data_IF_814662760391
#
_entry.id   IF_814662760391
#
_cell.length_a   1.000
_cell.length_b   1.000
_cell.length_c   1.000
_cell.angle_alpha   90.00
_cell.angle_beta   90.00
_cell.angle_gamma   90.00
#
_symmetry.space_group_name_H-M   'P 1'
#
loop_
_entity.id
_entity.type
_entity.pdbx_description
1 polymer ?
#
# COMPACT_ATOMS: atom_id res chain seq x y z
N UNK A 1 -33.53 -4.99 -9.20
CA UNK A 1 -33.00 -5.51 -10.03
C UNK A 1 -31.49 -6.24 -9.61
N UNK A 2 -31.31 -7.38 -9.17
CA UNK A 2 -30.31 -7.81 -8.66
C UNK A 2 -29.16 -7.87 -8.97
N UNK A 3 -27.99 -7.03 -8.32
CA UNK A 3 -26.66 -7.45 -8.00
C UNK A 3 -26.30 -7.54 -6.88
N UNK A 4 -26.37 -8.30 -6.14
CA UNK A 4 -26.45 -9.31 -5.03
C UNK A 4 -26.36 -10.32 -4.91
N UNK A 5 -25.56 -11.00 -4.71
CA UNK A 5 -24.82 -12.42 -4.53
C UNK A 5 -23.59 -12.50 -4.71
N UNK A 6 -22.59 -11.92 -5.50
CA UNK A 6 -21.39 -12.56 -6.08
C UNK A 6 -20.30 -11.48 -5.16
N UNK A 7 -20.99 -10.95 -4.83
CA UNK A 7 -19.88 -9.76 -3.62
C UNK A 7 -19.60 -10.07 -1.84
N UNK A 8 -20.29 -10.89 -1.78
CA UNK A 8 -20.68 -11.40 -0.02
C UNK A 8 -19.71 -12.74 0.09
N UNK A 9 -18.72 -12.90 -1.09
CA UNK A 9 -18.11 -13.91 -0.19
C UNK A 9 -16.65 -13.95 0.11
N UNK A 10 -15.75 -12.55 -0.16
CA UNK A 10 -15.00 -12.28 -0.17
C UNK A 10 -14.89 -10.82 0.93
N UNK A 11 -16.34 -10.88 1.22
CA UNK A 11 -16.06 -9.85 2.69
C UNK A 11 -15.99 -10.42 4.50
N UNK A 12 -15.90 -11.48 4.11
CA UNK A 12 -15.73 -12.38 5.57
C UNK A 12 -14.57 -12.12 6.56
N UNK A 13 -13.26 -11.11 5.70
CA UNK A 13 -12.55 -10.79 7.06
C UNK A 13 -11.88 -9.46 6.99
N UNK A 14 -12.79 -8.68 6.89
CA UNK A 14 -12.72 -7.17 7.26
C UNK A 14 -13.25 -6.77 8.22
N UNK A 15 -11.89 -7.33 9.76
CA UNK A 15 -12.77 -7.35 10.90
C UNK A 15 -12.61 -5.08 10.63
N UNK A 16 -14.02 -4.76 10.86
CA UNK A 16 -13.84 -3.13 11.24
C UNK A 16 -13.74 -3.18 12.38
N UNK A 17 -12.67 -3.37 13.28
CA UNK A 17 -12.42 -3.40 14.51
C UNK A 17 -11.67 -1.67 14.34
N UNK A 18 -12.21 -0.59 13.92
CA UNK A 18 -12.44 0.68 14.62
C UNK A 18 -13.21 0.76 15.94
N UNK A 19 -12.81 1.04 16.92
CA UNK A 19 -13.67 1.09 18.59
C UNK A 19 -14.66 2.26 17.92
N UNK A 20 -16.06 2.37 17.68
CA UNK A 20 -16.70 3.35 16.85
C UNK A 20 -17.02 4.40 17.92
N UNK A 21 -15.84 5.31 18.63
CA UNK A 21 -16.25 6.62 18.92
C UNK A 21 -17.45 7.15 18.08
N UNK A 22 -18.83 7.73 18.57
CA UNK A 22 -19.82 8.06 17.79
C UNK A 22 -19.60 9.49 17.31
N UNK A 23 -20.16 9.80 15.68
CA UNK A 23 -19.57 10.96 14.79
C UNK A 23 -20.00 12.05 15.65
N UNK A 24 -20.56 12.14 16.72
CA UNK A 24 -20.99 13.79 17.03
C UNK A 24 -19.57 13.97 18.05
N UNK A 25 -19.31 12.88 19.14
CA UNK A 25 -18.34 13.04 20.18
C UNK A 25 -17.04 13.37 19.32
N UNK A 26 -16.70 12.87 18.13
CA UNK A 26 -15.75 13.26 17.32
C UNK A 26 -15.32 14.46 16.68
N UNK A 27 -16.66 14.94 16.18
CA UNK A 27 -17.12 16.56 15.84
C UNK A 27 -16.65 17.23 16.39
N UNK A 28 -17.31 17.05 18.22
CA UNK A 28 -17.15 18.41 19.16
C UNK A 28 -15.06 18.32 19.41
N UNK A 29 -14.76 16.90 19.52
CA UNK A 29 -13.09 16.60 20.08
C UNK A 29 -12.66 17.30 19.04
N UNK A 30 -12.67 17.00 17.52
CA UNK A 30 -12.08 17.41 16.27
C UNK A 30 -11.72 19.28 16.26
N UNK A 31 -13.21 19.70 15.90
CA UNK A 31 -13.09 21.14 15.96
C UNK A 31 -12.47 21.94 17.32
N UNK A 32 -12.34 21.30 18.36
CA UNK A 32 -12.05 21.82 19.81
C UNK A 32 -10.34 21.31 19.74
N UNK A 33 -9.89 20.78 18.89
CA UNK A 33 -8.09 20.25 18.75
C UNK A 33 -7.50 21.79 18.16
N UNK A 34 -8.36 22.23 17.15
CA UNK A 34 -7.74 22.97 16.22
C UNK A 34 -7.84 24.78 17.25
N UNK A 35 -8.28 24.55 18.34
CA UNK A 35 -8.73 25.96 19.73
C UNK A 35 -7.13 25.85 20.27
N UNK A 36 -6.71 26.45 20.70
CA UNK A 36 -5.54 26.67 20.97
C UNK A 36 -5.76 27.34 22.91
N UNK A 37 -5.98 26.13 23.66
CA UNK A 37 -6.81 26.69 25.19
C UNK A 37 -5.05 27.14 26.36
N UNK A 38 -5.27 28.18 26.97
CA UNK A 38 -3.91 28.85 28.15
C UNK A 38 -4.03 27.18 28.84
N UNK A 39 -2.39 27.20 28.62
CA UNK A 39 -1.90 25.93 29.95
C UNK A 39 -0.59 25.03 29.12
N UNK A 40 -0.16 24.91 29.68
CA UNK A 40 1.08 23.43 29.36
C UNK A 40 0.85 22.36 29.08
N UNK A 41 0.21 21.85 28.45
CA UNK A 41 0.16 20.52 28.86
C UNK A 41 0.15 19.60 27.02
N UNK A 42 0.53 18.48 27.54
CA UNK A 42 1.46 17.85 26.09
C UNK A 42 0.04 17.53 25.66
N UNK A 43 -0.82 16.84 26.10
CA UNK A 43 -2.54 16.11 25.65
C UNK A 43 -3.57 17.48 26.59
N UNK A 44 -3.94 18.47 25.63
CA UNK A 44 -4.31 19.07 26.16
C UNK A 44 -6.19 18.76 26.55
N UNK A 45 -6.69 18.02 25.44
CA UNK A 45 -7.90 16.61 25.85
C UNK A 45 -8.23 16.19 27.31
N UNK A 46 -6.84 16.29 27.79
CA UNK A 46 -6.80 15.21 29.13
C UNK A 46 -6.81 16.01 30.36
N UNK A 47 -5.61 16.79 30.18
CA UNK A 47 -5.36 17.87 31.16
C UNK A 47 -5.33 19.56 31.47
N UNK A 48 -6.39 20.09 30.08
CA UNK A 48 -6.45 21.52 29.78
C UNK A 48 -7.91 21.43 30.61
N UNK A 49 -8.29 21.69 31.84
CA UNK A 49 -9.77 21.65 32.11
C UNK A 49 -10.70 22.92 31.26
N UNK A 50 -10.03 23.77 30.43
CA UNK A 50 -10.87 24.59 29.70
C UNK A 50 -10.97 23.72 28.26
N UNK A 51 -10.59 23.06 28.05
CA UNK A 51 -10.39 22.24 26.86
C UNK A 51 -11.67 21.28 26.78
N UNK A 52 -11.55 20.38 28.48
CA UNK A 52 -12.48 19.74 28.78
C UNK A 52 -13.77 19.80 29.41
N UNK A 53 -14.09 21.35 29.72
CA UNK A 53 -15.24 22.18 29.86
C UNK A 53 -16.04 22.49 28.10
N UNK A 54 -14.89 23.21 27.29
CA UNK A 54 -15.66 23.11 26.24
C UNK A 54 -15.85 21.59 25.50
N UNK A 55 -15.12 20.48 25.98
CA UNK A 55 -15.74 19.16 25.06
C UNK A 55 -17.04 19.11 25.62
N UNK A 56 -17.36 18.87 27.17
CA UNK A 56 -18.57 18.39 27.88
C UNK A 56 -19.73 19.28 27.01
N UNK A 57 -19.80 20.78 26.90
CA UNK A 57 -20.70 22.01 26.76
C UNK A 57 -21.03 21.90 25.40
N UNK A 58 -20.25 21.05 24.59
CA UNK A 58 -20.38 20.95 23.27
C UNK A 58 -21.33 19.59 22.99
N UNK A 59 -20.81 18.42 23.59
CA UNK A 59 -21.53 17.34 23.84
C UNK A 59 -23.37 17.50 24.67
N UNK A 60 -22.93 18.81 25.57
CA UNK A 60 -24.52 18.43 26.02
C UNK A 60 -25.25 19.39 24.75
N UNK A 61 -24.64 20.34 24.22
CA UNK A 61 -25.44 21.15 23.30
C UNK A 61 -26.28 20.61 21.90
N UNK A 62 -25.13 19.23 21.65
CA UNK A 62 -25.14 18.83 20.44
C UNK A 62 -25.69 17.49 20.40
N UNK A 63 -25.44 16.43 21.64
CA UNK A 63 -25.25 15.22 21.56
C UNK A 63 -25.60 14.58 23.40
N UNK A 64 -26.70 15.22 23.91
CA UNK A 64 -26.85 14.86 25.35
C UNK A 64 -27.10 13.31 25.76
N UNK A 65 -27.31 12.81 24.62
CA UNK A 65 -27.03 11.97 25.02
C UNK A 65 -25.96 10.64 25.22
N UNK A 66 -25.19 11.55 24.82
CA UNK A 66 -23.84 10.54 24.21
C UNK A 66 -22.35 11.04 25.75
N UNK A 67 -23.07 12.06 26.59
CA UNK A 67 -22.19 12.41 27.22
C UNK A 67 -21.42 11.55 28.16
N UNK A 68 -21.97 10.98 28.82
CA UNK A 68 -21.75 9.81 29.55
C UNK A 68 -20.82 8.71 28.96
N UNK A 69 -21.11 8.37 28.01
CA UNK A 69 -20.23 7.68 26.48
C UNK A 69 -19.26 8.51 26.56
N UNK A 70 -19.02 9.79 26.08
CA UNK A 70 -17.64 10.51 25.98
C UNK A 70 -16.79 10.42 27.10
N UNK A 71 -17.45 10.94 28.19
CA UNK A 71 -17.00 10.12 29.43
C UNK A 71 -15.87 9.58 29.63
N UNK A 72 -16.29 7.85 29.90
CA UNK A 72 -15.76 6.94 29.75
C UNK A 72 -14.90 6.62 28.29
N UNK A 73 -14.93 7.07 27.67
CA UNK A 73 -14.23 6.88 26.28
C UNK A 73 -13.16 7.77 26.86
N UNK A 74 -13.20 8.79 27.39
CA UNK A 74 -12.11 9.86 27.63
C UNK A 74 -11.14 9.58 28.87
N UNK A 75 -11.95 8.68 30.19
CA UNK A 75 -11.37 7.72 30.82
C UNK A 75 -10.02 7.06 30.42
N UNK A 76 -10.76 6.14 29.28
CA UNK A 76 -9.94 5.03 28.68
C UNK A 76 -8.85 5.87 28.49
N UNK A 77 -9.15 6.68 27.27
CA UNK A 77 -7.77 7.17 26.88
C UNK A 77 -7.00 8.28 27.17
N UNK A 78 -7.23 8.61 28.44
CA UNK A 78 -6.41 9.57 29.16
C UNK A 78 -6.02 8.50 30.50
N UNK A 79 -6.01 7.58 30.64
CA UNK A 79 -6.02 6.16 31.72
C UNK A 79 -4.06 6.29 31.52
N UNK A 80 -3.37 6.77 32.19
CA UNK A 80 -1.78 7.16 32.74
C UNK A 80 -1.56 8.31 32.32
N UNK A 81 -2.15 9.62 32.04
CA UNK A 81 -1.38 10.90 31.78
C UNK A 81 -2.28 11.51 32.90
N UNK A 82 -3.35 11.26 33.33
CA UNK A 82 -4.21 12.63 34.78
C UNK A 82 -5.69 11.83 34.91
N UNK A 83 -6.00 12.01 36.32
CA UNK A 83 -7.11 11.79 36.72
C UNK A 83 -8.00 12.87 36.09
N UNK A 84 -9.03 12.22 35.31
CA UNK A 84 -10.26 13.25 35.06
C UNK A 84 -11.18 14.12 35.97
N UNK A 85 -11.46 15.53 36.09
CA UNK A 85 -12.46 15.57 37.11
C UNK A 85 -13.60 14.88 36.90
N UNK A 86 -14.34 15.10 38.14
CA UNK A 86 -15.81 14.20 38.29
C UNK A 86 -16.85 15.38 37.30
N UNK A 87 -17.20 14.52 36.65
CA UNK A 87 -18.10 15.13 35.08
C UNK A 87 -19.13 16.10 35.87
N UNK A 88 -19.65 16.29 37.16
CA UNK A 88 -21.01 17.28 37.46
C UNK A 88 -19.66 18.54 37.35
N UNK A 89 -18.58 18.46 37.31
CA UNK A 89 -17.98 19.54 37.43
C UNK A 89 -17.83 20.14 35.77
N UNK A 90 -17.72 19.57 35.30
CA UNK A 90 -17.04 19.86 34.24
C UNK A 90 -18.45 20.51 32.87
N UNK A 91 -19.81 20.07 33.34
CA UNK A 91 -21.03 20.42 32.85
C UNK A 91 -21.25 21.72 33.08
N UNK A 92 -21.06 22.68 32.52
CA UNK A 92 -21.48 23.82 32.18
C UNK A 92 -22.78 23.93 31.74
N UNK A 93 -23.79 24.49 32.10
CA UNK A 93 -24.66 25.40 31.22
C UNK A 93 -23.75 25.94 29.86
N UNK A 94 -24.27 25.10 28.75
CA UNK A 94 -23.92 25.89 27.21
C UNK A 94 -24.44 27.41 27.21
N UNK A 95 -25.29 27.84 27.49
CA UNK A 95 -25.97 28.81 27.16
C UNK A 95 -25.28 30.32 28.29
N UNK A 96 -24.44 30.02 28.58
CA UNK A 96 -23.26 30.82 30.25
C UNK A 96 -21.88 31.15 29.56
N UNK A 97 -21.79 30.14 27.93
CA UNK A 97 -20.37 29.80 27.67
C UNK A 97 -19.90 30.71 26.40
N UNK A 98 -19.07 31.62 26.15
CA UNK A 98 -19.09 32.47 24.64
C UNK A 98 -18.78 31.33 23.54
N UNK A 99 -19.04 31.62 22.42
CA UNK A 99 -19.09 30.67 21.10
C UNK A 99 -18.09 31.09 20.53
N UNK A 100 -17.53 29.72 19.99
CA UNK A 100 -16.23 29.78 19.18
C UNK A 100 -16.66 29.72 18.08
N UNK A 101 -16.33 30.57 17.07
CA UNK A 101 -16.64 30.49 15.77
C UNK A 101 -15.32 30.11 14.44
N UNK A 102 -15.55 30.02 13.60
CA UNK A 102 -14.64 29.57 12.56
C UNK A 102 -13.18 30.78 12.83
N UNK A 103 -13.57 31.79 13.08
CA UNK A 103 -12.62 33.28 13.58
C UNK A 103 -11.38 32.87 14.27
N UNK A 104 -12.04 32.35 15.56
CA UNK A 104 -11.42 31.55 16.81
C UNK A 104 -10.32 30.28 16.86
N UNK A 105 -10.46 29.74 15.57
CA UNK A 105 -9.61 28.64 15.16
C UNK A 105 -7.96 29.26 14.98
N UNK A 106 -7.39 28.11 15.64
CA UNK A 106 -5.82 27.98 16.00
C UNK A 106 -5.30 29.47 16.36
N UNK A 107 -6.42 30.69 16.61
CA UNK A 107 -5.89 31.45 17.73
C UNK A 107 -5.98 30.69 19.29
N UNK A 108 -5.06 31.34 20.41
CA UNK A 108 -5.23 31.39 21.57
C UNK A 108 -6.26 31.64 22.14
N UNK A 109 -6.92 31.03 23.22
CA UNK A 109 -8.21 31.52 24.28
C UNK A 109 -7.79 31.18 25.50
N UNK A 110 -7.69 31.61 26.58
CA UNK A 110 -8.05 31.68 28.08
C UNK A 110 -8.89 31.28 28.71
N UNK A 111 -10.51 31.40 27.74
CA UNK A 111 -11.83 31.00 28.25
C UNK A 111 -12.29 29.94 27.94
N UNK A 112 -13.08 29.04 28.94
CA UNK A 112 -13.91 27.71 28.13
C UNK A 112 -15.38 28.39 27.02
N UNK A 113 -15.51 27.89 26.28
CA UNK A 113 -16.54 28.21 25.06
C UNK A 113 -17.62 27.16 24.47
N UNK A 114 -18.70 27.02 23.66
CA UNK A 114 -19.42 26.22 23.19
C UNK A 114 -19.09 26.59 21.48
N UNK A 115 -19.16 25.35 20.61
CA UNK A 115 -18.87 25.30 19.62
C UNK A 115 -20.13 26.26 18.94
N UNK A 116 -20.19 27.00 18.13
CA UNK A 116 -21.24 27.66 17.00
C UNK A 116 -21.74 26.57 16.52
N UNK A 117 -23.47 26.60 15.81
CA UNK A 117 -24.00 25.99 15.28
C UNK A 117 -23.08 25.63 13.68
N UNK A 118 -22.35 27.26 12.85
CA UNK A 118 -22.04 26.79 11.73
C UNK A 118 -20.45 25.92 12.14
N UNK A 119 -19.68 26.55 13.01
CA UNK A 119 -18.16 25.46 13.24
C UNK A 119 -18.67 24.01 13.34
N UNK A 120 -19.49 23.97 14.30
CA UNK A 120 -20.19 22.30 14.38
C UNK A 120 -20.34 21.17 13.34
N UNK A 121 -20.99 22.20 12.32
CA UNK A 121 -21.81 21.40 11.03
C UNK A 121 -20.55 21.21 10.21
N UNK A 122 -19.77 22.62 10.22
CA UNK A 122 -18.21 22.31 9.58
C UNK A 122 -17.31 21.19 10.04
N UNK A 123 -17.45 21.28 10.84
CA UNK A 123 -16.58 20.15 11.86
C UNK A 123 -17.00 18.82 11.26
N UNK A 124 -18.28 18.25 11.39
CA UNK A 124 -18.64 17.41 11.19
C UNK A 124 -18.77 17.10 10.01
N UNK A 125 -18.98 18.31 8.76
CA UNK A 125 -18.29 17.83 7.15
C UNK A 125 -17.37 17.47 6.74
N UNK A 126 -16.20 18.00 7.64
CA UNK A 126 -15.03 17.36 7.89
C UNK A 126 -14.36 16.29 8.81
N UNK A 127 -15.22 15.90 9.19
CA UNK A 127 -15.00 14.42 9.73
C UNK A 127 -15.91 13.52 8.54
N UNK A 128 -16.84 13.73 8.25
CA UNK A 128 -17.98 13.05 7.31
C UNK A 128 -16.87 12.61 6.06
N UNK A 129 -16.52 13.41 5.37
CA UNK A 129 -15.60 14.07 4.37
C UNK A 129 -14.31 12.13 4.28
N UNK A 130 -13.63 13.23 5.22
CA UNK A 130 -12.70 11.71 6.07
C UNK A 130 -12.68 10.48 5.80
N UNK A 131 -13.68 10.09 6.64
CA UNK A 131 -14.15 8.95 6.62
C UNK A 131 -14.88 8.31 5.56
N UNK A 132 -15.60 8.81 4.91
CA UNK A 132 -16.07 8.56 3.68
C UNK A 132 -14.35 8.10 2.64
N UNK A 133 -13.73 9.14 2.37
CA UNK A 133 -12.46 8.79 1.81
C UNK A 133 -11.80 7.39 2.26
N UNK A 134 -11.74 7.54 3.65
CA UNK A 134 -11.41 6.17 3.94
C UNK A 134 -11.69 5.01 3.45
N UNK A 135 -12.97 5.08 3.88
CA UNK A 135 -13.95 3.82 2.85
C UNK A 135 -13.51 3.83 1.66
N UNK A 136 -13.72 4.73 0.75
CA UNK A 136 -13.77 4.65 -0.67
C UNK A 136 -11.92 4.23 -1.02
N UNK A 137 -11.06 4.38 0.18
CA UNK A 137 -9.49 4.11 -0.04
C UNK A 137 -9.31 2.14 -0.18
N UNK A 138 -10.03 2.01 1.37
CA UNK A 138 -10.14 0.73 1.19
C UNK A 138 -10.89 -0.15 -0.14
N UNK A 139 -11.94 0.49 -0.53
CA UNK A 139 -13.02 -0.14 -1.60
C UNK A 139 -11.75 -0.02 -2.88
N UNK A 140 -11.26 0.64 -2.77
CA UNK A 140 -9.81 1.18 -3.98
C UNK A 140 -9.12 -0.10 -4.09
N UNK A 141 -8.50 -0.43 -2.99
CA UNK A 141 -7.64 -1.34 -2.87
C UNK A 141 -8.06 -2.68 -3.27
N UNK A 142 -9.35 -3.01 -2.63
CA UNK A 142 -9.85 -4.25 -3.43
C UNK A 142 -10.44 -3.74 -5.06
N UNK A 143 -10.58 -3.15 -5.23
CA UNK A 143 -11.05 -3.37 -6.80
C UNK A 143 -9.37 -3.76 -7.56
N UNK A 144 -8.28 -3.29 -6.75
CA UNK A 144 -6.85 -3.54 -7.82
C UNK A 144 -6.90 -5.31 -7.22
N UNK A 145 -7.28 -6.03 -6.22
CA UNK A 145 -7.98 -7.27 -6.27
C UNK A 145 -8.77 -7.72 -7.08
N UNK A 146 -9.79 -7.44 -6.99
CA UNK A 146 -10.68 -7.74 -7.60
C UNK A 146 -10.29 -7.31 -9.52
N UNK A 147 -9.76 -6.92 -10.12
CA UNK A 147 -8.64 -7.07 -11.28
C UNK A 147 -8.09 -8.10 -11.66
N UNK A 148 -7.07 -8.16 -10.24
CA UNK A 148 -6.16 -9.54 -10.74
C UNK A 148 -6.97 -10.37 -10.91
N UNK A 149 -7.65 -10.64 -9.78
CA UNK A 149 -8.83 -12.28 -9.43
C UNK A 149 -9.52 -12.10 -10.62
N UNK A 150 -9.88 -11.35 -11.29
CA UNK A 150 -10.93 -11.76 -12.92
C UNK A 150 -9.80 -12.12 -13.75
N UNK A 151 -8.65 -11.65 -13.48
CA UNK A 151 -7.72 -11.94 -14.90
C UNK A 151 -7.31 -13.58 -14.80
N UNK A 152 -7.50 -14.01 -13.46
CA UNK A 152 -6.83 -14.99 -13.01
C UNK A 152 -7.81 -16.16 -13.33
N UNK A 153 -8.89 -15.88 -13.08
CA UNK A 153 -10.19 -16.67 -13.07
C UNK A 153 -10.64 -16.97 -14.91
N UNK A 154 -10.22 -15.88 -15.70
CA UNK A 154 -10.03 -16.23 -17.25
C UNK A 154 -8.89 -16.92 -17.67
N UNK A 155 -7.55 -16.80 -16.48
CA UNK A 155 -6.55 -17.83 -17.12
C UNK A 155 -6.94 -18.68 -16.65
N UNK A 156 -7.45 -19.48 -15.78
CA UNK A 156 -8.24 -20.56 -14.93
C UNK A 156 -9.10 -21.36 -15.95
N UNK A 157 -10.11 -20.80 -16.68
CA UNK A 157 -11.18 -20.66 -17.32
C UNK A 157 -10.12 -21.33 -18.35
N UNK A 158 -9.39 -20.28 -19.66
CA UNK A 158 -8.39 -20.88 -20.44
C UNK A 158 -7.95 -22.55 -20.48
N UNK A 159 -6.98 -22.36 -19.34
CA UNK A 159 -6.53 -23.79 -18.77
C UNK A 159 -7.42 -24.83 -19.15
N UNK A 160 -8.40 -24.58 -18.08
CA UNK A 160 -9.55 -25.97 -18.13
C UNK A 160 -10.29 -26.27 -19.43
N UNK A 161 -10.45 -25.13 -20.44
CA UNK A 161 -11.03 -25.29 -21.99
C UNK A 161 -9.90 -25.81 -22.68
N UNK A 162 -8.44 -25.54 -22.46
CA UNK A 162 -7.46 -26.13 -23.51
C UNK A 162 -7.43 -27.48 -22.99
N UNK A 163 -7.75 -27.85 -21.68
CA UNK A 163 -7.30 -29.62 -21.32
C UNK A 163 -8.61 -30.21 -21.84
N UNK A 164 -9.68 -29.48 -21.55
CA UNK A 164 -10.72 -30.88 -21.73
C UNK A 164 -10.77 -30.85 -23.53
N UNK A 165 -10.51 -29.68 -24.24
CA UNK A 165 -10.58 -29.93 -25.92
C UNK A 165 -9.36 -30.73 -26.59
N UNK A 166 -8.45 -31.13 -25.79
CA UNK A 166 -7.79 -32.41 -26.26
C UNK A 166 -8.73 -33.93 -26.50
N UNK A 167 -9.84 -33.50 -25.87
CA UNK A 167 -10.57 -34.66 -26.17
C UNK A 167 -11.97 -34.40 -27.17
N UNK A 168 -11.11 -35.52 -28.78
CA UNK A 168 -12.16 -35.13 -29.86
C UNK A 168 -13.07 -35.54 -29.64
N UNK A 169 -14.20 -34.89 -29.87
CA UNK A 169 -15.54 -35.00 -30.83
C UNK A 169 -15.80 -33.78 -31.54
N UNK A 170 -15.37 -34.07 -33.08
CA UNK A 170 -15.58 -32.84 -33.96
C UNK A 170 -17.11 -33.01 -34.33
N UNK A 171 -17.95 -31.68 -34.13
CA UNK A 171 -19.19 -31.37 -34.22
C UNK A 171 -18.96 -29.57 -34.74
N UNK A 172 -19.99 -29.13 -35.41
CA UNK A 172 -19.83 -28.25 -36.44
C UNK A 172 -20.12 -26.64 -35.45
N UNK A 173 -20.98 -26.48 -34.79
CA UNK A 173 -20.65 -25.76 -33.74
C UNK A 173 -18.61 -25.66 -33.12
N UNK A 174 -18.76 -26.28 -33.17
CA UNK A 174 -17.05 -26.54 -32.62
C UNK A 174 -15.88 -25.82 -33.43
N UNK A 175 -16.38 -25.96 -34.96
CA UNK A 175 -15.25 -25.07 -36.08
C UNK A 175 -15.59 -23.93 -35.93
N UNK A 176 -16.94 -22.73 -35.62
CA UNK A 176 -17.02 -21.87 -35.84
C UNK A 176 -16.06 -21.48 -34.37
N UNK A 177 -16.18 -21.72 -33.10
CA UNK A 177 -15.37 -21.57 -31.90
C UNK A 177 -14.18 -21.71 -32.65
N UNK A 178 -13.55 -22.53 -32.99
CA UNK A 178 -12.54 -23.56 -33.52
C UNK A 178 -11.18 -21.95 -34.37
N UNK A 179 -12.29 -21.61 -35.19
CA UNK A 179 -12.08 -20.41 -36.10
C UNK A 179 -11.69 -18.82 -35.51
N UNK A 180 -12.96 -19.02 -34.30
CA UNK A 180 -12.42 -17.64 -33.55
C UNK A 180 -11.73 -17.66 -32.28
N UNK A 181 -11.34 -18.95 -31.84
CA UNK A 181 -10.41 -19.01 -31.19
C UNK A 181 -8.91 -19.39 -32.00
N UNK A 182 -8.60 -19.33 -33.31
CA UNK A 182 -7.34 -19.39 -34.35
C UNK A 182 -7.97 -17.80 -34.69
N UNK A 183 -8.16 -16.94 -34.60
CA UNK A 183 -8.01 -15.54 -35.14
C UNK A 183 -7.98 -14.94 -33.60
N UNK A 184 -8.43 -15.10 -32.36
CA UNK A 184 -7.88 -14.82 -30.97
C UNK A 184 -6.40 -15.28 -30.99
N UNK A 185 -5.75 -16.39 -31.37
CA UNK A 185 -5.28 -16.95 -31.37
C UNK A 185 -3.92 -16.23 -32.16
N UNK A 186 -3.85 -16.07 -33.39
CA UNK A 186 -3.32 -15.53 -34.36
C UNK A 186 -3.29 -14.27 -34.38
N UNK A 187 -4.30 -13.37 -33.66
CA UNK A 187 -4.42 -11.68 -33.39
C UNK A 187 -4.45 -11.01 -32.20
N UNK A 188 -4.45 -11.87 -31.41
CA UNK A 188 -4.23 -11.72 -29.84
C UNK A 188 -3.94 -12.46 -29.24
N UNK A 189 -3.15 -13.95 -29.28
CA UNK A 189 -2.30 -14.53 -28.17
C UNK A 189 -0.62 -14.30 -28.83
N UNK A 190 -0.58 -14.46 -29.97
CA UNK A 190 0.56 -14.92 -30.88
C UNK A 190 1.65 -14.00 -31.54
N UNK A 191 0.80 -12.44 -31.83
CA UNK A 191 1.90 -11.78 -32.10
C UNK A 191 2.97 -10.80 -31.39
N UNK A 192 3.84 -10.60 -31.27
CA UNK A 192 4.06 -9.31 -30.58
C UNK A 192 3.52 -7.78 -30.67
N UNK A 193 3.67 -6.86 -30.12
CA UNK A 193 2.91 -5.80 -30.09
C UNK A 193 3.08 -5.36 -31.65
N UNK A 194 4.62 -5.01 -31.79
CA UNK A 194 5.21 -4.76 -32.85
C UNK A 194 5.84 -5.76 -33.89
N UNK A 195 5.49 -6.04 -35.30
CA UNK A 195 5.67 -6.74 -36.15
C UNK A 195 7.23 -6.59 -37.28
N UNK A 196 7.71 -5.51 -36.45
CA UNK A 196 9.11 -5.77 -36.73
C UNK A 196 9.92 -6.50 -36.39
N UNK A 197 10.86 -7.41 -38.15
CA UNK A 197 12.24 -8.29 -37.86
C UNK A 197 13.42 -7.61 -37.35
N UNK A 198 13.57 -6.26 -37.53
CA UNK A 198 14.92 -5.71 -37.29
C UNK A 198 14.64 -4.05 -36.11
N UNK A 199 13.65 -4.31 -35.18
CA UNK A 199 13.54 -3.48 -34.02
C UNK A 199 14.31 -3.65 -32.84
N UNK A 200 15.69 -3.39 -32.77
CA UNK A 200 16.36 -3.23 -31.78
C UNK A 200 15.84 -1.82 -30.93
N UNK A 201 14.77 -1.54 -31.02
CA UNK A 201 14.62 -0.42 -30.58
C UNK A 201 14.34 -0.83 -28.98
N UNK A 202 14.98 -0.16 -28.57
CA UNK A 202 15.04 0.22 -26.95
C UNK A 202 14.51 -0.49 -25.79
N UNK A 203 15.51 -1.38 -25.46
CA UNK A 203 15.43 -2.78 -24.44
C UNK A 203 15.52 -2.29 -23.16
N UNK A 204 14.52 -0.77 -23.07
CA UNK A 204 14.38 -0.20 -21.73
C UNK A 204 13.34 -0.64 -20.65
N UNK A 205 12.47 -1.45 -21.89
CA UNK A 205 10.79 -1.88 -21.84
C UNK A 205 10.64 -3.25 -22.71
N UNK A 206 10.87 -4.45 -21.97
CA UNK A 206 10.75 -5.52 -22.68
C UNK A 206 9.14 -5.56 -22.90
N UNK A 207 8.70 -5.84 -23.99
CA UNK A 207 7.06 -5.31 -24.33
C UNK A 207 6.55 -6.54 -24.41
N UNK A 208 5.40 -6.81 -23.80
CA UNK A 208 4.51 -7.79 -23.66
C UNK A 208 4.23 -8.82 -24.66
N UNK A 209 3.65 -9.81 -24.55
CA UNK A 209 2.41 -10.19 -26.11
C UNK A 209 1.70 -9.63 -25.84
N UNK A 210 0.32 -9.16 -26.76
CA UNK A 210 -0.48 -8.12 -27.20
C UNK A 210 -1.69 -8.08 -25.74
N UNK A 211 -1.67 -9.31 -25.64
CA UNK A 211 -2.72 -10.25 -24.40
C UNK A 211 -2.42 -9.18 -22.85
N UNK A 212 -0.25 -9.67 -22.54
CA UNK A 212 0.00 -9.03 -21.61
C UNK A 212 0.07 -7.25 -21.76
N UNK A 213 -0.26 -7.16 -22.96
CA UNK A 213 -0.17 -5.30 -23.13
C UNK A 213 -1.21 -4.76 -22.88
N UNK A 214 -2.49 -5.53 -22.86
CA UNK A 214 -3.82 -5.22 -22.97
C UNK A 214 -4.22 -5.18 -21.18
N UNK A 215 -3.74 -6.32 -20.78
CA UNK A 215 -3.53 -6.56 -18.98
C UNK A 215 -2.94 -5.51 -18.32
N UNK A 216 -2.12 -5.07 -18.96
CA UNK A 216 -0.80 -3.97 -18.32
C UNK A 216 -1.74 -2.97 -17.90
N UNK A 217 -1.78 -2.64 -19.57
CA UNK A 217 -2.66 -1.13 -19.45
C UNK A 217 -3.70 -0.89 -19.04
N UNK A 218 -4.90 -1.87 -19.07
CA UNK A 218 -6.06 -1.95 -18.35
C UNK A 218 -5.59 -2.33 -17.12
N UNK A 219 -4.50 -2.65 -16.15
CA UNK A 219 -4.39 -2.10 -15.13
C UNK A 219 -3.73 -1.15 -14.64
N UNK A 220 -2.61 -0.36 -15.68
CA UNK A 220 -2.70 0.98 -15.20
C UNK A 220 -3.74 2.38 -15.40
N UNK A 221 -4.49 1.82 -16.47
CA UNK A 221 -5.57 2.64 -16.50
C UNK A 221 -6.60 2.80 -15.17
N UNK A 222 -7.06 1.42 -14.40
CA UNK A 222 -7.66 1.59 -13.19
C UNK A 222 -6.93 2.00 -12.49
N UNK A 223 -5.18 1.92 -12.53
CA UNK A 223 -5.02 2.70 -10.86
C UNK A 223 -4.92 4.13 -11.22
N UNK A 224 -4.78 4.60 -12.56
CA UNK A 224 -4.71 6.44 -12.85
C UNK A 224 -6.17 6.55 -12.09
N UNK A 225 -7.00 5.73 -12.40
CA UNK A 225 -8.55 6.34 -12.57
C UNK A 225 -8.69 6.41 -11.12
N UNK A 226 -8.57 5.11 -10.10
CA UNK A 226 -8.30 5.39 -8.84
C UNK A 226 -7.51 6.28 -8.08
N UNK A 227 -6.90 6.98 -8.46
CA UNK A 227 -6.13 8.04 -8.26
C UNK A 227 -6.63 9.25 -8.29
N UNK A 228 -7.62 9.43 -9.75
CA UNK A 228 -8.71 10.88 -10.23
C UNK A 228 -9.57 11.23 -9.37
N UNK A 229 -10.25 9.84 -9.32
CA UNK A 229 -11.65 9.74 -8.98
C UNK A 229 -11.98 10.18 -6.88
N UNK A 230 -13.31 11.04 -7.09
CA UNK A 230 -13.72 10.57 -5.73
C UNK A 230 -12.98 11.91 -4.38
N UNK A 231 -12.58 13.07 -5.01
CA UNK A 231 -11.91 13.75 -4.27
C UNK A 231 -12.87 14.81 -3.48
N UNK A 232 -13.19 14.65 -2.30
CA UNK A 232 -14.10 15.93 -1.97
C UNK A 232 -12.96 16.52 -1.03
N UNK A 233 -13.24 17.63 -1.59
CA UNK A 233 -12.03 19.66 -1.72
C UNK A 233 -13.35 20.48 -1.37
N UNK A 234 -13.61 21.23 -0.46
CA UNK A 234 -14.34 22.21 0.28
C UNK A 234 -13.80 23.14 0.78
N UNK A 235 -14.38 24.84 0.95
CA UNK A 235 -13.98 25.56 1.47
C UNK A 235 -14.17 25.66 3.22
N UNK A 236 -12.89 25.98 3.74
CA UNK A 236 -12.90 25.89 5.32
C UNK A 236 -13.45 24.14 6.04
N UNK A 237 -12.25 23.26 5.74
CA UNK A 237 -11.79 22.09 5.77
C UNK A 237 -11.06 22.31 6.57
N UNK A 238 -11.46 22.42 8.34
CA UNK A 238 -10.97 22.07 9.76
C UNK A 238 -9.52 21.67 9.49
N UNK A 239 -8.81 20.52 9.12
CA UNK A 239 -8.28 19.56 8.86
C UNK A 239 -6.66 20.03 8.36
N UNK A 240 -6.81 20.17 6.58
CA UNK A 240 -5.61 21.00 6.06
C UNK A 240 -5.98 21.48 4.68
N UNK A 241 -5.15 22.30 4.62
CA UNK A 241 -4.99 23.44 3.44
C UNK A 241 -4.87 23.06 2.50
N UNK A 242 -3.87 21.99 2.50
CA UNK A 242 -3.46 21.30 1.18
C UNK A 242 -4.46 19.84 1.14
N UNK A 243 -5.49 20.00 1.23
CA UNK A 243 -6.62 18.84 1.07
C UNK A 243 -6.64 18.10 -0.71
N UNK A 244 -5.98 18.57 -1.32
CA UNK A 244 -5.57 17.53 -2.76
C UNK A 244 -4.37 16.83 -2.88
N UNK A 245 -3.44 17.51 -2.23
CA UNK A 245 -2.54 16.82 -1.47
C UNK A 245 -2.37 15.95 -0.29
N UNK A 246 -3.10 16.26 0.36
CA UNK A 246 -3.57 15.48 1.47
C UNK A 246 -4.79 13.77 1.37
N UNK A 247 -5.63 14.36 -0.15
CA UNK A 247 -6.32 13.12 0.02
C UNK A 247 -5.23 12.11 -1.32
N UNK A 248 -4.59 12.32 -2.16
CA UNK A 248 -3.50 12.01 -3.56
C UNK A 248 -2.59 11.16 -2.22
N UNK A 249 -2.12 11.82 -1.45
CA UNK A 249 -0.92 11.22 -0.70
C UNK A 249 -1.65 10.04 0.28
N UNK A 250 -2.75 9.80 0.58
CA UNK A 250 -3.54 8.63 1.62
C UNK A 250 -3.82 8.05 0.26
N UNK A 251 -4.42 8.32 -0.53
CA UNK A 251 -4.92 7.33 -2.21
C UNK A 251 -3.63 6.48 -2.43
N UNK A 252 -2.79 6.91 -2.49
CA UNK A 252 -1.27 6.17 -3.48
C UNK A 252 -1.03 5.16 -2.30
N UNK A 253 -0.94 5.56 -0.89
CA UNK A 253 -0.28 4.99 0.39
C UNK A 253 -1.37 3.72 0.16
N UNK A 254 -2.41 4.13 0.41
CA UNK A 254 -3.21 2.65 0.74
C UNK A 254 -3.35 1.71 -0.36
N UNK A 255 -3.32 2.65 -2.03
CA UNK A 255 -3.23 1.40 -3.20
C UNK A 255 -1.76 0.81 -3.37
N UNK A 256 -0.96 1.19 -2.82
CA UNK A 256 0.67 0.65 -2.61
C UNK A 256 0.35 -0.42 -1.84
N UNK A 257 0.22 -0.09 -0.88
CA UNK A 257 -0.06 -1.28 0.17
C UNK A 257 -1.12 -2.36 -0.56
N UNK A 258 -2.00 -1.97 -1.09
CA UNK A 258 -3.28 -3.01 -1.99
C UNK A 258 -2.39 -4.12 -3.25
N UNK A 259 -0.85 -3.03 -3.67
CA UNK A 259 -0.54 -3.60 -4.47
C UNK A 259 0.58 -4.85 -4.34
N UNK A 260 1.40 -4.07 -3.32
CA UNK A 260 2.28 -5.11 -2.94
C UNK A 260 2.01 -6.84 -2.79
N UNK A 261 1.09 -7.20 -2.29
CA UNK A 261 0.57 -8.37 -1.91
C UNK A 261 0.62 -9.25 -3.52
N UNK A 262 0.26 -8.67 -4.15
CA UNK A 262 0.38 -9.31 -5.86
C UNK A 262 1.55 -8.76 -6.14
N UNK A 263 2.23 -8.10 -6.23
CA UNK A 263 4.01 -7.69 -6.43
C UNK A 263 4.68 -8.86 -6.15
N UNK A 264 4.36 -9.00 -5.09
CA UNK A 264 5.43 -10.14 -4.50
C UNK A 264 4.93 -11.79 -5.21
N UNK A 265 3.40 -11.99 -4.89
CA UNK A 265 3.17 -13.13 -5.46
C UNK A 265 3.49 -13.57 -6.97
N UNK A 266 3.78 -12.40 -8.22
CA UNK A 266 3.81 -12.86 -9.09
C UNK A 266 5.49 -12.47 -9.56
N UNK A 267 6.26 -12.41 -8.15
CA UNK A 267 8.03 -12.24 -7.84
C UNK A 267 8.01 -13.93 -7.82
N UNK A 268 7.25 -15.17 -7.61
CA UNK A 268 7.71 -16.23 -6.51
C UNK A 268 7.81 -17.42 -7.58
N UNK A 269 8.80 -18.11 -7.51
CA UNK A 269 9.29 -19.24 -8.95
C UNK A 269 8.49 -20.43 -8.43
N UNK A 270 8.18 -20.66 -6.92
CA UNK A 270 7.21 -21.48 -6.61
C UNK A 270 5.96 -21.01 -6.71
N UNK A 271 5.63 -20.55 -7.34
CA UNK A 271 4.12 -20.02 -7.61
C UNK A 271 3.26 -21.30 -7.85
N UNK A 272 2.28 -20.97 -6.92
CA UNK A 272 0.72 -22.31 -6.98
C UNK A 272 -0.32 -21.96 -7.79
N UNK A 273 -0.38 -20.22 -8.09
CA UNK A 273 -1.41 -19.83 -9.09
C UNK A 273 -0.10 -20.48 -10.39
N UNK A 274 1.13 -20.42 -10.76
CA UNK A 274 1.24 -20.85 -12.01
C UNK A 274 0.61 -22.81 -12.35
N UNK A 275 0.35 -23.18 -11.26
CA UNK A 275 -0.17 -24.30 -11.69
C UNK A 275 -2.27 -24.75 -11.91
N UNK A 276 -2.41 -23.04 -11.50
CA UNK A 276 -4.42 -22.86 -11.89
C UNK A 276 -3.93 -22.32 -13.60
N UNK A 277 -3.19 -20.98 -13.55
CA UNK A 277 -3.11 -19.96 -14.97
C UNK A 277 -2.77 -20.97 -15.92
N UNK A 278 -1.70 -21.58 -15.76
CA UNK A 278 -0.86 -22.33 -16.86
C UNK A 278 0.22 -21.52 -17.79
N UNK A 279 0.16 -20.36 -16.79
CA UNK A 279 1.04 -18.68 -17.20
C UNK A 279 2.55 -19.44 -16.80
N UNK A 280 3.69 -19.32 -17.83
CA UNK A 280 5.05 -19.55 -17.17
C UNK A 280 5.27 -18.26 -16.42
N UNK A 281 6.23 -18.54 -15.81
CA UNK A 281 7.46 -17.71 -14.83
C UNK A 281 7.32 -16.37 -16.29
N UNK A 282 7.75 -16.29 -17.16
CA UNK A 282 7.90 -15.04 -18.54
C UNK A 282 7.15 -13.77 -18.04
N UNK A 283 5.57 -14.90 -17.96
CA UNK A 283 4.41 -13.81 -18.19
C UNK A 283 4.26 -13.03 -16.58
N UNK A 284 4.33 -13.82 -15.47
CA UNK A 284 4.45 -13.33 -14.08
C UNK A 284 5.13 -12.51 -13.65
N UNK A 285 6.84 -12.32 -14.23
CA UNK A 285 7.95 -11.61 -14.49
C UNK A 285 7.62 -10.75 -15.10
N UNK A 286 6.49 -10.52 -16.00
CA UNK A 286 6.64 -9.26 -16.68
C UNK A 286 5.03 -8.73 -16.03
N UNK A 287 4.13 -8.92 -14.97
CA UNK A 287 3.44 -8.53 -14.32
C UNK A 287 3.93 -7.64 -13.13
N UNK A 288 4.59 -8.46 -12.69
CA UNK A 288 5.89 -8.05 -11.10
C UNK A 288 6.35 -7.00 -11.86
N UNK A 289 6.83 -6.77 -13.27
CA UNK A 289 7.70 -5.41 -13.41
C UNK A 289 7.08 -4.44 -13.94
N UNK A 290 5.85 -4.48 -14.14
CA UNK A 290 4.95 -3.57 -14.46
C UNK A 290 4.47 -2.78 -13.23
N UNK A 291 3.83 -3.71 -11.87
CA UNK A 291 3.14 -4.05 -10.62
C UNK A 291 4.28 -2.98 -10.13
N UNK A 292 5.61 -2.87 -9.63
CA UNK A 292 6.66 -2.83 -9.75
C UNK A 292 6.76 -1.34 -9.47
N UNK A 293 6.83 -0.95 -11.20
CA UNK A 293 6.74 0.63 -11.60
C UNK A 293 5.63 1.58 -11.39
N UNK A 294 4.50 0.78 -10.96
CA UNK A 294 3.25 1.50 -10.72
C UNK A 294 3.45 1.98 -9.02
N UNK A 295 3.76 0.96 -8.06
CA UNK A 295 4.12 1.15 -6.81
C UNK A 295 4.99 1.83 -6.58
N UNK A 296 6.09 2.30 -7.43
CA UNK A 296 7.06 3.35 -7.59
C UNK A 296 6.95 4.26 -7.60
N UNK A 297 5.36 4.81 -8.74
CA UNK A 297 5.34 5.88 -9.16
C UNK A 297 4.71 6.50 -7.63
N UNK A 298 3.74 5.89 -8.03
CA UNK A 298 2.74 6.02 -6.41
C UNK A 298 3.55 6.06 -5.02
N UNK A 299 4.81 5.54 -4.89
CA UNK A 299 5.49 5.62 -3.61
C UNK A 299 6.44 7.41 -3.81
N UNK A 300 6.34 7.45 -5.19
CA UNK A 300 6.62 8.64 -5.13
C UNK A 300 5.71 10.17 -5.05
N UNK A 301 4.73 9.77 -5.57
CA UNK A 301 3.51 10.51 -5.16
C UNK A 301 2.85 10.76 -4.61
N UNK A 302 3.27 9.28 -3.37
CA UNK A 302 3.33 9.98 -2.15
C UNK A 302 4.37 10.46 -1.63
N UNK A 303 5.08 10.40 -1.14
CA UNK A 303 6.54 11.26 -0.75
C UNK A 303 6.18 12.38 -0.98
N UNK A 304 5.90 12.82 -2.49
CA UNK A 304 5.91 14.16 -2.40
C UNK A 304 4.88 15.45 -1.82
N UNK A 305 3.46 14.55 -2.13
CA UNK A 305 2.39 14.21 -1.31
C UNK A 305 2.00 15.30 0.16
N UNK A 306 2.54 14.37 0.76
CA UNK A 306 3.00 14.29 2.56
C UNK A 306 4.09 15.64 2.65
N UNK A 307 5.30 15.65 1.84
CA UNK A 307 6.06 16.49 1.71
C UNK A 307 5.42 18.35 1.53
N UNK A 308 4.62 18.87 0.32
CA UNK A 308 3.83 19.29 0.59
C UNK A 308 2.92 19.62 1.40
N UNK A 309 2.28 18.49 2.48
CA UNK A 309 1.24 18.70 3.41
C UNK A 309 2.16 19.31 4.51
N UNK A 310 3.34 19.02 4.46
CA UNK A 310 3.83 19.34 6.25
C UNK A 310 4.40 20.44 5.17
N UNK A 311 4.86 21.12 4.30
CA UNK A 311 5.26 22.75 3.95
C UNK A 311 4.38 23.46 4.25
N UNK A 312 3.18 23.02 3.49
CA UNK A 312 1.65 24.05 3.57
C UNK A 312 1.20 24.24 5.25
N UNK A 313 1.60 23.29 5.94
CA UNK A 313 1.16 23.74 7.44
C UNK A 313 1.54 24.14 8.22
N UNK A 314 3.38 24.53 8.17
CA UNK A 314 3.79 25.04 8.62
C UNK A 314 5.16 24.92 8.09
N UNK A 315 5.20 25.44 6.99
CA UNK A 315 6.76 25.91 6.34
C UNK A 315 7.46 24.77 6.51
N UNK A 316 9.03 25.61 6.44
CA UNK A 316 10.33 24.75 6.76
C UNK A 316 10.43 24.32 8.20
N UNK A 317 9.82 24.71 8.88
CA UNK A 317 9.68 24.25 10.30
C UNK A 317 9.35 22.73 10.87
N UNK A 318 7.68 22.80 10.40
CA UNK A 318 7.09 21.55 10.08
C UNK A 318 7.60 20.76 9.73
N UNK A 319 8.31 20.96 8.32
CA UNK A 319 8.64 19.60 7.50
C UNK A 319 10.10 19.09 8.03
N UNK A 320 11.13 20.33 8.93
CA UNK A 320 12.22 19.55 9.13
C UNK A 320 11.93 18.91 10.47
N UNK A 321 10.62 19.39 11.02
CA UNK A 321 10.40 18.37 12.63
C UNK A 321 9.87 16.94 11.99
N UNK A 322 9.93 16.63 10.88
CA UNK A 322 9.08 15.58 10.87
C UNK A 322 10.71 14.29 10.84
N UNK A 323 11.76 14.98 10.56
CA UNK A 323 12.88 14.30 10.59
C UNK A 323 13.45 14.11 11.79
N UNK A 324 11.91 13.92 13.14
CA UNK A 324 12.52 13.47 14.17
C UNK A 324 11.68 12.44 14.22
N UNK A 325 11.01 12.05 13.03
CA UNK A 325 10.21 10.88 13.25
C UNK A 325 10.26 9.52 12.81
N UNK A 326 10.55 8.35 13.51
CA UNK A 326 11.11 7.16 13.13
C UNK A 326 10.16 6.87 11.72
N UNK A 327 9.01 6.82 10.89
CA UNK A 327 8.22 6.21 10.31
C UNK A 327 8.36 7.27 9.27
N UNK A 328 8.77 9.27 9.59
CA UNK A 328 9.50 9.12 8.27
C UNK A 328 10.81 9.28 7.64
N UNK A 329 11.34 8.93 8.67
CA UNK A 329 13.06 8.43 7.93
C UNK A 329 12.75 7.47 7.25
N UNK A 330 12.09 6.09 7.64
CA UNK A 330 11.79 4.63 7.24
C UNK A 330 10.85 4.81 5.95
N UNK A 331 9.90 5.64 6.04
CA UNK A 331 9.35 6.15 4.67
C UNK A 331 10.11 6.44 3.41
N UNK A 332 11.28 7.15 3.71
CA UNK A 332 12.23 7.97 2.70
C UNK A 332 13.09 6.51 2.44
N UNK A 333 13.83 5.63 3.49
CA UNK A 333 14.50 4.71 3.23
C UNK A 333 13.92 3.67 2.40
N UNK A 334 12.76 3.31 2.72
CA UNK A 334 11.54 2.76 1.49
C UNK A 334 11.41 3.30 0.24
N UNK A 335 11.07 4.66 0.11
CA UNK A 335 11.59 4.92 -1.27
C UNK A 335 12.98 5.13 -1.92
N UNK A 336 13.28 5.32 -1.19
CA UNK A 336 15.31 4.98 -1.95
C UNK A 336 15.30 3.44 -2.37
N UNK A 337 15.26 2.55 -1.27
CA UNK A 337 15.63 1.15 -2.00
C UNK A 337 14.60 0.70 -2.58
N UNK A 338 13.28 1.14 -2.74
CA UNK A 338 12.82 0.43 -4.01
C UNK A 338 13.15 1.48 -5.54
N UNK A 339 13.78 2.64 -5.30
CA UNK A 339 14.20 3.11 -6.66
C UNK A 339 15.53 2.36 -6.81
N UNK A 340 16.20 1.96 -5.64
CA UNK A 340 17.82 1.18 -6.09
C UNK A 340 17.27 0.26 -7.05
N UNK A 341 15.91 -0.81 -6.39
CA UNK A 341 15.47 -2.07 -7.25
C UNK A 341 15.04 -2.04 -8.58
N UNK A 342 14.27 -0.19 -9.00
CA UNK A 342 13.86 -0.10 -10.33
C UNK A 342 15.20 0.07 -10.86
N UNK A 343 16.15 0.92 -10.53
CA UNK A 343 17.30 1.20 -11.16
C UNK A 343 17.93 0.02 -11.59
N UNK A 344 18.59 -0.85 -10.44
CA UNK A 344 19.00 -2.25 -10.94
C UNK A 344 18.67 -3.00 -11.96
N UNK A 345 16.97 -2.95 -11.59
CA UNK A 345 16.64 -3.89 -12.66
C UNK A 345 15.99 -3.30 -13.95
N UNK A 346 16.63 -2.19 -14.94
CA UNK A 346 16.92 -2.03 -15.88
C UNK A 346 17.87 -2.94 -16.58
N UNK A 347 17.14 -3.16 -17.99
CA UNK A 347 17.81 -4.35 -19.22
C UNK A 347 19.06 -4.33 -19.04
N UNK A 348 19.56 -2.87 -19.53
CA UNK A 348 21.26 -3.00 -19.99
C UNK A 348 21.84 -3.63 -18.71
N UNK A 349 21.58 -2.86 -17.08
CA UNK A 349 22.45 -3.14 -15.87
C UNK A 349 22.17 -4.76 -15.48
N UNK A 350 20.87 -4.72 -15.60
CA UNK A 350 20.74 -6.20 -15.75
C UNK A 350 20.96 -7.32 -16.21
N UNK A 351 21.08 -6.85 -17.51
CA UNK A 351 22.03 -7.55 -18.41
C UNK A 351 23.46 -7.96 -18.62
N UNK A 352 23.94 -6.99 -18.27
CA UNK A 352 25.96 -6.93 -17.97
C UNK A 352 26.07 -7.43 -16.58
N UNK A 353 25.10 -7.32 -15.63
CA UNK A 353 25.61 -7.34 -14.04
C UNK A 353 24.26 -8.08 -13.24
N UNK A 354 24.21 -9.37 -14.07
CA UNK A 354 23.29 -9.77 -13.21
C UNK A 354 23.02 -10.45 -11.73
N UNK A 355 24.50 -10.94 -11.60
CA UNK A 355 24.70 -11.38 -10.02
C UNK A 355 24.35 -10.28 -8.99
N UNK A 356 24.85 -9.32 -9.38
CA UNK A 356 24.99 -8.25 -8.57
C UNK A 356 23.79 -7.53 -8.37
N UNK A 357 22.56 -7.84 -9.61
CA UNK A 357 21.87 -6.78 -9.46
C UNK A 357 20.62 -7.80 -8.40
N UNK A 358 21.06 -8.57 -8.86
CA UNK A 358 19.63 -10.06 -8.13
C UNK A 358 20.65 -10.28 -6.67
N UNK A 359 22.11 -10.14 -6.19
CA UNK A 359 22.11 -9.83 -4.94
C UNK A 359 21.58 -8.14 -4.15
N UNK A 360 21.84 -7.43 -4.99
CA UNK A 360 21.15 -6.06 -4.63
C UNK A 360 19.63 -5.81 -4.31
N UNK A 361 19.52 -6.13 -5.34
CA UNK A 361 17.60 -6.64 -5.17
C UNK A 361 17.03 -7.67 -4.08
N UNK A 362 17.44 -8.56 -3.58
CA UNK A 362 17.59 -9.37 -2.84
C UNK A 362 17.61 -8.45 -1.36
N UNK A 363 18.73 -7.97 -1.36
CA UNK A 363 19.32 -7.44 0.02
C UNK A 363 18.22 -6.05 0.14
N UNK A 364 17.80 -5.18 -0.70
CA UNK A 364 16.94 -4.19 -1.06
C UNK A 364 15.65 -4.25 -0.34
N UNK A 365 14.97 -5.19 -1.37
CA UNK A 365 13.64 -5.78 -0.72
C UNK A 365 13.43 -6.35 0.77
N UNK A 366 14.45 -6.87 1.40
CA UNK A 366 14.54 -6.55 2.79
C UNK A 366 14.65 -5.78 3.49
N UNK A 367 15.46 -4.66 3.31
CA UNK A 367 15.70 -3.49 3.74
C UNK A 367 14.48 -2.60 3.35
N UNK A 368 13.18 -3.14 2.02
CA UNK A 368 12.20 -2.42 1.98
C UNK A 368 10.69 -2.70 3.00
N UNK A 369 11.58 -3.99 3.00
CA UNK A 369 10.32 -4.34 4.32
C UNK A 369 10.42 -4.03 5.68
N UNK A 370 11.35 -4.03 6.18
CA UNK A 370 11.81 -3.44 7.30
C UNK A 370 11.34 -1.96 7.29
N UNK A 371 11.71 -1.17 6.26
CA UNK A 371 11.06 0.17 6.00
C UNK A 371 9.80 0.34 6.00
N UNK A 372 9.19 -0.13 5.75
CA UNK A 372 7.43 -0.55 5.27
C UNK A 372 7.29 -0.68 6.56
N UNK A 373 7.63 -1.80 7.56
CA UNK A 373 6.94 -2.36 8.60
C UNK A 373 7.15 -0.79 9.84
N UNK A 374 8.60 -0.11 9.87
CA UNK A 374 8.52 1.00 10.88
C UNK A 374 8.05 2.01 10.12
N UNK A 375 7.62 2.47 8.91
CA UNK A 375 6.92 2.95 8.45
C UNK A 375 5.27 3.32 8.39
N UNK A 376 4.98 2.25 9.05
CA UNK A 376 3.58 2.08 8.98
C UNK A 376 2.99 1.53 11.00
N UNK A 377 4.04 1.19 11.41
CA UNK A 377 3.75 0.71 12.95
C UNK A 377 3.44 1.86 13.50
N UNK A 378 3.17 3.25 13.47
CA UNK A 378 2.41 4.49 13.92
C UNK A 378 1.10 4.88 13.60
N UNK A 379 0.85 3.97 12.07
CA UNK A 379 -0.34 4.21 11.48
C UNK A 379 -1.39 3.26 11.74
N UNK A 380 -2.53 3.57 11.23
CA UNK A 380 -3.59 2.70 11.59
C UNK A 380 -3.30 1.06 11.42
N UNK A 381 -3.88 -0.01 12.14
CA UNK A 381 -3.70 -1.40 12.24
C UNK A 381 -4.39 -1.67 11.16
N UNK A 382 -5.19 -1.11 10.02
CA UNK A 382 -5.46 -1.68 8.98
C UNK A 382 -4.52 -1.86 7.81
N UNK A 383 -3.46 -1.07 7.66
CA UNK A 383 -2.75 -0.85 6.91
C UNK A 383 -1.69 -2.18 7.34
N UNK A 384 -1.66 -2.70 8.61
CA UNK A 384 -0.79 -3.72 8.89
C UNK A 384 -1.39 -4.88 8.32
N UNK A 385 -2.60 -5.09 8.06
CA UNK A 385 -3.05 -6.11 7.74
C UNK A 385 -2.51 -6.64 6.39
N UNK A 386 -1.87 -5.17 5.33
CA UNK A 386 -2.02 -5.64 4.21
C UNK A 386 -0.16 -5.74 4.09
N UNK A 387 0.28 -5.86 4.88
CA UNK A 387 1.74 -6.22 5.43
C UNK A 387 2.45 -7.28 5.44
N UNK A 388 1.42 -8.09 6.27
CA UNK A 388 2.20 -9.89 6.72
C UNK A 388 1.33 -10.65 5.43
N UNK A 389 1.25 -10.23 4.42
CA UNK A 389 1.10 -10.91 3.50
C UNK A 389 2.23 -11.07 2.52
N UNK A 390 3.21 -10.00 2.59
CA UNK A 390 3.68 -9.92 1.63
C UNK A 390 4.64 -10.62 2.50
N UNK A 391 5.43 -10.45 3.56
CA UNK A 391 6.21 -11.22 4.37
C UNK A 391 5.81 -12.77 4.25
N UNK A 392 4.48 -13.44 4.21
CA UNK A 392 4.24 -14.61 4.53
C UNK A 392 4.70 -15.27 2.95
N UNK A 393 4.30 -14.47 1.61
CA UNK A 393 4.11 -14.79 0.45
C UNK A 393 5.66 -14.90 0.19
N UNK A 394 6.54 -14.42 0.86
CA UNK A 394 8.43 -14.67 0.43
C UNK A 394 8.72 -15.46 1.48
N UNK A 395 8.06 -15.75 2.60
CA UNK A 395 8.56 -16.70 3.36
C UNK A 395 8.42 -18.02 3.12
N UNK A 396 6.92 -18.26 2.28
CA UNK A 396 6.53 -19.72 2.21
C UNK A 396 7.45 -19.67 0.72
N UNK A 397 8.31 -19.14 -0.47
CA UNK A 397 8.32 -19.02 -1.63
C UNK A 397 10.01 -19.75 -1.40
N UNK A 398 10.55 -19.12 -0.25
CA UNK A 398 12.06 -19.49 0.22
C UNK A 398 12.03 -21.03 0.95
N UNK A 399 10.82 -20.98 2.36
CA UNK A 399 10.30 -22.13 2.79
C UNK A 399 10.45 -23.42 1.64
N UNK A 400 9.57 -23.21 0.62
CA UNK A 400 9.57 -24.18 -0.74
C UNK A 400 10.96 -24.80 -0.95
N UNK A 401 11.56 -23.39 -1.15
CA UNK A 401 13.01 -23.82 -2.09
C UNK A 401 13.94 -24.43 -1.52
N UNK A 402 14.20 -24.18 -0.20
CA UNK A 402 15.06 -24.75 0.97
C UNK A 402 14.43 -26.43 1.48
N UNK A 403 13.16 -26.17 1.11
CA UNK A 403 12.27 -28.17 1.19
C UNK A 403 12.80 -28.44 0.26
N UNK A 404 12.78 -28.70 -1.12
CA UNK A 404 13.18 -28.68 -2.22
C UNK A 404 14.42 -29.23 -2.48
N UNK A 405 15.62 -28.45 -2.07
CA UNK A 405 17.04 -28.67 -1.97
C UNK A 405 17.40 -29.68 -0.86
N UNK A 406 16.59 -29.44 0.25
CA UNK A 406 17.10 -30.63 1.50
C UNK A 406 16.20 -31.93 0.75
N UNK A 407 15.13 -32.19 0.32
CA UNK A 407 14.70 -33.23 -0.48
C UNK A 407 15.64 -34.02 -1.35
N UNK A 408 15.75 -33.12 -2.20
CA UNK A 408 16.75 -33.78 -3.46
C UNK A 408 18.30 -34.01 -3.14
N UNK A 409 18.93 -33.45 -1.87
CA UNK A 409 19.97 -33.48 -1.45
C UNK A 409 20.21 -34.70 -0.60
N UNK A 410 18.90 -35.19 0.18
CA UNK A 410 18.35 -36.29 0.99
C UNK A 410 18.60 -37.67 -0.25
N UNK A 411 18.08 -37.30 -1.29
CA UNK A 411 17.63 -38.48 -2.26
C UNK A 411 18.89 -38.79 -3.34
N UNK A 412 20.49 -37.96 -2.99
CA UNK A 412 21.04 -38.24 -3.95
C UNK A 412 22.91 -38.73 -3.18
N UNK A 413 22.77 -38.62 -1.55
CA UNK A 413 23.64 -38.92 -0.87
C UNK A 413 25.18 -38.32 -0.89
N UNK A 414 24.91 -37.53 -1.58
CA UNK A 414 26.13 -36.39 -1.37
C UNK A 414 25.91 -34.93 -1.55
N UNK A 415 26.78 -34.34 -0.68
CA UNK A 415 26.49 -33.12 -0.06
C UNK A 415 26.87 -32.29 -0.72
N UNK A 416 25.93 -31.13 -2.25
CA UNK A 416 26.02 -30.24 -2.63
C UNK A 416 26.12 -28.76 -2.06
N UNK A 417 25.97 -28.50 -0.84
CA UNK A 417 25.40 -27.25 -0.46
C UNK A 417 26.90 -26.46 0.21
N UNK A 418 27.85 -26.92 -0.09
CA UNK A 418 29.24 -26.09 0.25
C UNK A 418 29.83 -25.52 -0.56
N UNK A 419 29.42 -26.36 -1.89
CA UNK A 419 30.58 -24.99 -2.93
C UNK A 419 29.74 -23.76 -3.60
N UNK A 420 28.60 -23.25 -3.66
CA UNK A 420 28.32 -22.50 -3.98
C UNK A 420 28.58 -21.25 -3.53
N UNK A 421 28.46 -21.22 -2.17
CA UNK A 421 29.16 -19.82 -1.38
C UNK A 421 30.98 -19.35 -1.32
N UNK A 422 31.22 -20.45 -1.77
CA UNK A 422 32.84 -20.71 -1.42
C UNK A 422 33.22 -19.95 -3.40
N UNK A 423 32.47 -20.70 -4.18
CA UNK A 423 32.85 -20.07 -5.56
C UNK A 423 32.60 -18.64 -5.53
N UNK A 424 31.51 -18.05 -5.18
CA UNK A 424 30.92 -17.00 -5.44
C UNK A 424 31.85 -15.71 -4.41
N UNK A 425 32.73 -16.45 -3.64
CA UNK A 425 34.00 -15.63 -2.97
C UNK A 425 35.26 -15.15 -3.60
N UNK A 426 35.35 -16.46 -4.03
CA UNK A 426 36.56 -16.95 -4.61
C UNK A 426 36.69 -16.30 -6.37
N UNK A 427 35.26 -15.94 -7.03
CA UNK A 427 35.72 -15.68 -8.40
C UNK A 427 35.81 -14.15 -8.20
N UNK A 428 35.58 -13.35 -7.32
CA UNK A 428 35.84 -12.02 -7.36
C UNK A 428 36.98 -11.15 -6.52
N UNK A 429 38.28 -12.54 -5.82
CA UNK A 429 38.79 -11.60 -5.22
C UNK A 429 40.15 -11.69 -6.79
N UNK A 430 40.16 -11.90 -7.41
CA UNK A 430 41.26 -12.00 -8.59
C UNK A 430 40.79 -10.50 -9.53
N UNK A 431 39.40 -9.99 -9.84
CA UNK A 431 38.83 -8.99 -10.52
C UNK A 431 38.70 -7.49 -9.84
N UNK A 432 39.31 -7.36 -8.28
CA UNK A 432 39.12 -6.40 -7.28
C UNK A 432 41.00 -5.48 -7.48
N UNK A 433 41.59 -6.55 -7.57
CA UNK A 433 43.43 -6.61 -7.29
C UNK A 433 43.91 -6.53 -8.75
N UNK A 434 43.52 -6.08 -9.92
CA UNK A 434 43.69 -5.98 -11.42
C UNK A 434 45.12 -6.52 -11.56
N UNK A 435 45.08 -8.15 -11.19
CA UNK A 435 46.00 -8.82 -11.05
C UNK A 435 45.45 -10.30 -12.38
N UNK A 436 45.91 -10.23 -12.97
CA UNK A 436 46.18 -11.48 -14.79
C UNK A 436 45.24 -12.73 -13.39
N UNK A 437 44.58 -13.86 -14.15
CA UNK A 437 44.85 -14.75 -13.93
C UNK A 437 45.78 -16.22 -13.88
N UNK A 438 46.15 -16.31 -13.53
CA UNK A 438 47.38 -17.79 -13.49
C UNK A 438 46.95 -18.19 -14.09
N UNK A 439 47.54 -18.79 -15.08
CA UNK A 439 47.28 -19.89 -15.98
C UNK A 439 47.79 -21.56 -15.21
N UNK A 440 47.17 -21.77 -14.50
CA UNK A 440 47.63 -23.35 -14.25
C UNK A 440 46.62 -24.49 -15.65
N UNK A 441 48.23 -24.52 -16.59
CA UNK A 441 47.84 -25.62 -17.28
C UNK A 441 48.13 -26.91 -17.03
N UNK A 442 46.91 -27.80 -16.57
CA UNK A 442 47.01 -29.27 -16.45
C UNK A 442 47.09 -29.78 -17.95
N UNK A 443 48.50 -30.37 -17.53
CA UNK A 443 48.92 -31.26 -18.95
C UNK A 443 48.23 -32.73 -18.77
N UNK A 444 47.92 -33.05 -20.22
CA UNK A 444 47.59 -34.81 -20.48
C UNK A 444 48.42 -35.12 -20.40
N UNK A 445 48.62 -36.51 -19.67
CA UNK A 445 49.83 -37.38 -19.94
C UNK A 445 48.73 -39.04 -18.84
N UNK A 446 48.87 -40.01 -20.12
CA UNK A 446 48.08 -41.23 -20.06
C UNK A 446 46.87 -41.40 -19.35
#
# INVERSE_FOLDING_TARGET
MHINAVTSLLLLNSVSVLATTPLCQRTCQSALSYIKFSGNGTKPQCTNELNLISYFACLGRYCPSQMQDGYSTLQETCNGVSGLPELEKLTISPDTLDMFALNDIRKKTSHAGVLSPSLYALSERTITSALEADELNVVYGNAIYGFWGIILVIALIGRIHSLTNTRNSDTMLLSWMKRVMKATKQHLLIPKLFHNRNMRINDWCGFPTRLESLVVLGYIALNVILHIVNHDVFEGNLKISAQVARSLGHRTGTIVMANLPIMWTFAMRNNVIAWFSGWNFSTFNVYHRWIARVIMAELIAHAVSYTLVMYDSGGSKKYKAQWTEEYWIWGVVAVFVGLTMCISAIYPLRRRFYDAFLLVHILSAVVFLIGAWFHLKKSDKNFILYFWPCVAIWAFDRAMRYGRLIALNRSLGQAVVIWHILLYLHRWWPQLLGKSPFHLGFMDSE
#
